data_IF_686984976037
#
_entry.id   IF_686984976037
#
_cell.length_a   1.000
_cell.length_b   1.000
_cell.length_c   1.000
_cell.angle_alpha   90.00
_cell.angle_beta   90.00
_cell.angle_gamma   90.00
#
_symmetry.space_group_name_H-M   'P 1'
#
loop_
_entity.id
_entity.type
_entity.pdbx_description
1 polymer ?
#
# COMPACT_ATOMS: atom_id res chain seq x y z
N UNK A 1 -5.30 6.66 25.68
CA UNK A 1 -4.67 6.34 24.50
C UNK A 1 -3.05 6.17 25.37
N UNK A 2 -2.75 7.00 26.33
CA UNK A 2 -1.25 6.89 27.10
C UNK A 2 -1.05 5.89 28.09
N UNK A 3 -2.63 5.17 28.77
CA UNK A 3 -2.35 3.92 29.09
C UNK A 3 -2.35 2.59 28.25
N UNK A 4 -2.91 2.62 27.55
CA UNK A 4 -2.96 2.00 26.00
C UNK A 4 -1.66 1.89 25.37
N UNK A 5 -0.91 2.74 25.34
CA UNK A 5 0.78 2.86 25.14
C UNK A 5 1.28 2.18 26.21
N UNK A 6 1.22 2.25 27.40
CA UNK A 6 2.19 1.76 28.26
C UNK A 6 2.09 0.17 28.52
N UNK A 7 0.85 -0.03 28.39
CA UNK A 7 0.33 -1.28 28.55
C UNK A 7 0.69 -2.48 27.22
N UNK A 8 0.97 -1.77 26.19
CA UNK A 8 0.78 -2.63 24.88
C UNK A 8 -0.15 -3.35 24.74
N UNK A 9 -1.58 -3.04 25.20
CA UNK A 9 -2.88 -3.97 25.12
C UNK A 9 -3.31 -4.40 23.48
N UNK A 10 -3.15 -5.76 23.12
CA UNK A 10 -4.00 -6.11 22.50
C UNK A 10 -5.19 -5.74 21.99
N UNK A 11 -6.27 -5.84 23.01
CA UNK A 11 -7.54 -5.35 23.33
C UNK A 11 -8.43 -4.22 22.45
N UNK A 12 -7.40 -3.16 22.83
CA UNK A 12 -7.51 -1.81 22.38
C UNK A 12 -7.56 -2.13 20.31
N UNK A 13 -6.59 -2.55 19.68
CA UNK A 13 -7.37 -2.81 18.37
C UNK A 13 -8.33 -3.36 18.43
N UNK A 14 -8.97 -4.14 18.65
CA UNK A 14 -10.19 -5.13 18.76
C UNK A 14 -11.34 -3.70 18.89
N UNK A 15 -11.44 -2.76 20.41
CA UNK A 15 -12.04 -1.98 19.88
C UNK A 15 -12.07 -1.06 18.85
N UNK A 16 -10.99 -0.41 18.40
CA UNK A 16 -10.83 0.50 17.13
C UNK A 16 -11.37 -0.48 16.25
N UNK A 17 -11.21 -1.47 15.94
CA UNK A 17 -11.93 -2.27 14.69
C UNK A 17 -13.58 -2.03 14.61
N UNK A 18 -13.42 -2.28 16.06
CA UNK A 18 -15.01 -2.17 15.77
C UNK A 18 -16.00 -1.00 15.76
N UNK A 19 -14.94 0.21 16.09
CA UNK A 19 -15.79 0.98 15.96
C UNK A 19 -15.66 1.56 14.85
N UNK A 20 -14.61 1.20 14.01
CA UNK A 20 -14.32 1.47 12.32
C UNK A 20 -15.36 0.99 11.53
N UNK A 21 -16.08 -0.64 11.67
CA UNK A 21 -16.89 -1.28 11.54
C UNK A 21 -18.35 -0.80 11.94
N UNK A 22 -18.21 0.09 13.21
CA UNK A 22 -19.77 0.93 13.13
C UNK A 22 -19.95 1.93 12.07
N UNK A 23 -18.67 2.49 11.83
CA UNK A 23 -18.83 3.38 10.70
C UNK A 23 -18.84 3.00 9.34
N UNK A 24 -19.00 2.29 9.13
CA UNK A 24 -19.51 1.29 7.72
C UNK A 24 -17.85 1.09 6.91
N UNK A 25 -16.52 1.16 7.49
CA UNK A 25 -15.26 0.90 7.38
C UNK A 25 -14.65 -0.19 7.79
N UNK A 26 -14.32 -0.79 6.68
CA UNK A 26 -13.19 -2.05 7.07
C UNK A 26 -11.56 -1.50 7.08
N UNK A 27 -10.61 -1.95 8.08
CA UNK A 27 -9.43 -1.76 8.24
C UNK A 27 -8.69 -2.90 6.84
N UNK A 28 -8.07 -2.07 5.98
CA UNK A 28 -7.58 -3.51 5.03
C UNK A 28 -6.29 -3.75 4.92
N UNK A 29 -5.28 -2.30 5.41
CA UNK A 29 -3.73 -2.67 6.03
C UNK A 29 -3.33 -2.04 7.02
N UNK A 30 -2.24 -2.12 7.44
CA UNK A 30 -1.83 -1.69 8.35
C UNK A 30 -0.38 -0.82 8.32
N UNK A 31 0.44 0.31 8.19
CA UNK A 31 1.38 0.56 7.77
C UNK A 31 1.80 1.22 9.82
N UNK A 32 2.08 0.05 10.46
CA UNK A 32 3.09 0.41 11.87
C UNK A 32 4.34 0.98 12.07
N UNK A 33 4.65 1.47 10.37
CA UNK A 33 5.95 2.29 10.65
C UNK A 33 7.44 1.95 10.97
N UNK A 34 7.80 2.61 12.49
CA UNK A 34 8.86 2.03 13.14
C UNK A 34 9.12 0.83 13.43
N UNK A 35 8.07 0.11 14.06
CA UNK A 35 7.88 -1.21 14.87
C UNK A 35 8.71 -2.24 14.00
N UNK A 36 8.38 -2.01 12.50
CA UNK A 36 8.90 -2.99 11.73
C UNK A 36 10.06 -2.87 11.05
N UNK A 37 10.77 -1.98 11.80
CA UNK A 37 12.14 -1.25 11.22
C UNK A 37 13.21 -2.46 11.93
N UNK A 38 14.63 -2.36 10.60
CA UNK A 38 15.47 -3.36 11.45
C UNK A 38 15.95 -3.44 12.97
N UNK A 39 16.02 -2.12 13.72
CA UNK A 39 16.17 -1.79 14.77
C UNK A 39 15.84 -2.61 15.94
N UNK A 40 14.07 -2.89 15.35
CA UNK A 40 13.59 -3.51 16.62
C UNK A 40 13.66 -4.63 17.13
N UNK A 41 12.92 -4.95 17.90
CA UNK A 41 13.04 -6.48 18.72
C UNK A 41 11.94 -7.05 17.73
N UNK A 42 12.29 -8.45 18.02
CA UNK A 42 11.47 -9.42 17.97
C UNK A 42 10.08 -9.53 17.78
N UNK A 43 10.04 -8.90 19.26
CA UNK A 43 8.95 -8.29 20.15
C UNK A 43 7.93 -7.81 19.42
N UNK A 44 8.73 -6.28 19.21
CA UNK A 44 8.28 -5.06 18.87
C UNK A 44 7.55 -5.46 17.21
N UNK A 45 8.06 -6.01 16.72
CA UNK A 45 8.07 -6.33 14.85
C UNK A 45 6.65 -7.72 15.27
N UNK A 46 6.65 -8.26 16.16
CA UNK A 46 5.53 -9.49 16.38
C UNK A 46 4.27 -8.70 16.86
N UNK A 47 4.44 -7.50 17.78
CA UNK A 47 3.51 -6.66 18.54
C UNK A 47 2.53 -6.08 17.32
N UNK A 48 3.36 -5.50 16.08
CA UNK A 48 2.76 -4.62 14.87
C UNK A 48 2.38 -5.95 14.11
N UNK A 49 2.27 -6.63 14.38
CA UNK A 49 1.94 -7.85 13.03
C UNK A 49 0.35 -8.25 14.06
N UNK A 50 0.62 -8.51 15.05
CA UNK A 50 -0.47 -9.07 15.65
C UNK A 50 -1.32 -7.31 16.07
N UNK A 51 -1.32 -6.68 15.87
CA UNK A 51 -1.84 -5.35 15.40
C UNK A 51 -2.86 -5.22 14.37
N UNK A 52 -1.97 -5.35 13.11
CA UNK A 52 -2.42 -5.32 12.11
C UNK A 52 -3.63 -6.56 12.27
N UNK A 53 -3.52 -7.79 12.52
CA UNK A 53 -4.42 -8.91 12.67
C UNK A 53 -5.44 -8.80 13.43
N UNK A 54 -5.43 -8.05 14.45
CA UNK A 54 -6.41 -7.54 15.66
C UNK A 54 -7.68 -6.39 15.19
N UNK A 55 -6.92 -5.71 13.95
CA UNK A 55 -7.40 -4.67 13.44
C UNK A 55 -8.55 -5.40 12.24
N UNK A 56 -8.33 -6.71 11.84
CA UNK A 56 -8.48 -6.94 10.99
C UNK A 56 -8.22 -6.76 9.23
N UNK A 57 -6.99 -6.14 9.63
CA UNK A 57 -5.81 -6.13 7.88
C UNK A 57 -5.88 -7.27 7.17
N UNK A 58 -5.32 -7.32 5.30
CA UNK A 58 -5.09 -8.29 5.25
C UNK A 58 -3.72 -8.44 5.50
N UNK A 59 -3.14 -7.57 5.84
CA UNK A 59 -1.42 -7.10 5.52
C UNK A 59 -1.07 -5.86 6.48
N UNK A 60 0.66 -6.06 6.71
CA UNK A 60 1.10 -5.02 7.23
C UNK A 60 1.81 -4.46 6.04
N UNK A 61 2.25 -3.02 6.05
CA UNK A 61 3.19 -2.31 4.86
C UNK A 61 3.73 -1.75 5.66
N UNK A 62 5.22 -2.36 4.55
CA UNK A 62 6.38 -0.80 5.11
C UNK A 62 7.21 -0.43 3.86
N UNK A 63 8.30 0.33 3.58
CA UNK A 63 9.19 0.54 2.44
C UNK A 63 9.85 -0.99 2.71
N UNK A 64 10.18 -1.51 1.18
CA UNK A 64 10.94 -2.15 1.05
C UNK A 64 12.47 -2.70 1.96
N UNK A 65 12.85 -3.31 2.85
CA UNK A 65 14.54 -3.25 3.33
C UNK A 65 15.03 -3.43 2.23
N UNK A 66 16.46 -2.29 2.65
CA UNK A 66 17.98 -2.38 1.61
C UNK A 66 18.41 -3.80 1.96
N UNK A 67 18.33 -4.45 3.10
CA UNK A 67 19.30 -5.56 3.72
C UNK A 67 17.94 -6.66 3.86
N UNK A 68 18.30 -7.74 2.43
CA UNK A 68 17.80 -9.05 2.54
C UNK A 68 17.19 -9.79 3.76
N UNK A 69 18.72 -9.73 4.50
CA UNK A 69 18.21 -10.42 5.71
C UNK A 69 17.04 -9.42 6.73
N UNK A 70 16.87 -8.39 6.61
CA UNK A 70 15.37 -8.33 7.00
C UNK A 70 14.45 -8.38 6.30
N UNK A 71 14.69 -8.63 5.16
CA UNK A 71 12.52 -9.03 4.25
C UNK A 71 12.83 -10.16 4.91
N UNK A 72 13.79 -11.05 4.68
CA UNK A 72 14.04 -12.84 5.19
C UNK A 72 13.03 -12.67 6.85
N UNK A 73 13.52 -11.36 7.54
CA UNK A 73 13.52 -12.30 9.27
C UNK A 73 11.63 -11.71 8.89
N UNK A 74 11.14 -10.55 8.63
CA UNK A 74 10.04 -10.03 8.65
C UNK A 74 9.15 -11.19 7.98
N UNK A 75 9.49 -11.85 7.27
CA UNK A 75 8.91 -12.85 5.58
C UNK A 75 8.39 -14.03 7.22
N UNK A 76 9.35 -14.04 7.85
CA UNK A 76 9.13 -15.61 9.43
C UNK A 76 8.19 -14.93 9.84
N UNK A 77 8.47 -13.82 10.38
CA UNK A 77 7.58 -13.33 11.39
C UNK A 77 5.94 -12.94 11.42
N UNK A 78 6.57 -12.78 9.91
CA UNK A 78 4.76 -12.60 8.98
C UNK A 78 4.27 -14.19 8.96
N UNK A 79 4.28 -15.19 8.63
CA UNK A 79 4.23 -16.10 8.77
C UNK A 79 3.88 -16.62 10.07
N UNK A 80 4.62 -16.98 10.92
CA UNK A 80 4.40 -16.95 12.61
C UNK A 80 3.12 -16.33 13.18
N UNK A 81 2.68 -15.43 12.93
CA UNK A 81 1.75 -14.21 13.11
C UNK A 81 0.37 -14.84 12.37
N UNK A 82 0.93 -15.53 11.03
CA UNK A 82 -0.56 -15.53 10.08
C UNK A 82 -1.28 -13.92 9.47
N UNK A 83 -0.22 -13.14 9.42
CA UNK A 83 -0.80 -12.21 8.36
C UNK A 83 0.75 -12.11 7.39
N UNK A 84 0.43 -11.26 6.29
CA UNK A 84 1.45 -10.86 5.06
C UNK A 84 2.16 -9.99 5.74
N UNK A 85 3.24 -9.45 5.20
CA UNK A 85 4.03 -8.07 5.07
C UNK A 85 4.29 -7.84 3.34
N UNK A 86 3.63 -6.61 3.26
CA UNK A 86 3.68 -6.05 1.89
C UNK A 86 4.88 -5.18 1.52
N UNK A 87 5.54 -4.87 1.03
CA UNK A 87 6.74 -4.18 0.80
C UNK A 87 6.41 -2.87 -0.51
N UNK A 88 5.80 -1.29 -0.13
CA UNK A 88 5.88 -0.78 -0.57
C UNK A 88 7.05 0.21 -1.00
N UNK A 89 6.87 1.22 -2.08
CA UNK A 89 8.23 1.62 -3.03
C UNK A 89 7.92 2.63 -3.33
N UNK A 90 8.65 3.68 -3.60
CA UNK A 90 8.97 5.27 -3.76
C UNK A 90 9.43 5.10 -5.50
N UNK A 91 10.27 5.77 -6.02
CA UNK A 91 10.98 6.27 -7.13
C UNK A 91 12.57 5.29 -7.71
N UNK A 92 12.43 4.14 -6.41
CA UNK A 92 13.29 3.29 -6.67
C UNK A 92 12.87 1.84 -7.13
N UNK A 93 11.55 1.78 -7.51
CA UNK A 93 10.75 0.64 -8.30
C UNK A 93 11.11 0.61 -9.32
N UNK A 94 11.04 -0.76 -9.53
CA UNK A 94 11.39 -1.61 -11.12
C UNK A 94 10.67 -2.48 -10.97
N UNK A 95 10.60 -3.67 -11.85
CA UNK A 95 9.65 -5.02 -12.22
C UNK A 95 10.72 -5.80 -11.57
N UNK A 96 11.67 -5.91 -11.46
CA UNK A 96 12.36 -6.82 -10.32
C UNK A 96 12.75 -6.24 -8.58
N UNK A 97 12.42 -5.72 -8.34
CA UNK A 97 12.41 -4.57 -6.72
C UNK A 97 12.14 -5.72 -6.15
N UNK A 98 11.14 -6.31 -5.66
CA UNK A 98 10.67 -6.82 -5.23
C UNK A 98 11.35 -8.77 -5.17
N UNK A 99 11.89 -8.91 -6.19
CA UNK A 99 12.19 -10.41 -6.16
C UNK A 99 12.44 -11.00 -5.36
N UNK A 100 13.76 -10.32 -4.56
CA UNK A 100 14.62 -11.31 -3.44
C UNK A 100 13.70 -11.39 -2.61
N UNK A 101 12.63 -10.51 -2.17
CA UNK A 101 11.93 -10.44 -1.01
C UNK A 101 10.79 -11.84 -1.29
N UNK A 102 10.25 -11.40 -2.28
CA UNK A 102 9.00 -12.53 -2.81
C UNK A 102 9.86 -13.84 -2.71
N UNK A 103 11.23 -13.94 -3.30
CA UNK A 103 11.70 -15.83 -3.26
C UNK A 103 11.76 -15.78 -1.82
N UNK A 104 12.38 -15.30 -0.73
CA UNK A 104 12.40 -15.64 0.58
C UNK A 104 11.26 -16.36 1.65
N UNK A 105 9.89 -15.80 1.33
CA UNK A 105 8.69 -16.30 1.88
C UNK A 105 7.49 -15.85 1.31
N UNK A 106 6.60 -16.82 0.69
CA UNK A 106 5.57 -16.69 0.64
C UNK A 106 4.43 -15.59 1.40
N UNK A 107 4.82 -14.94 2.86
CA UNK A 107 4.61 -13.52 3.78
C UNK A 107 4.59 -12.69 2.87
N UNK A 108 5.81 -12.55 2.71
CA UNK A 108 6.47 -11.33 1.22
C UNK A 108 5.71 -11.02 0.42
N UNK A 109 5.04 -10.12 0.25
CA UNK A 109 3.84 -9.51 -0.88
C UNK A 109 4.22 -7.82 -1.04
N UNK A 110 3.82 -7.60 -2.56
CA UNK A 110 3.93 -6.24 -2.88
C UNK A 110 2.74 -5.39 -2.46
N UNK A 111 2.96 -3.99 -1.89
CA UNK A 111 2.13 -2.99 -1.56
C UNK A 111 2.66 -1.99 -2.74
N UNK A 112 1.89 -2.18 -4.12
CA UNK A 112 2.70 -1.07 -5.68
C UNK A 112 1.96 -0.10 -5.46
N UNK A 113 3.06 1.16 -5.49
CA UNK A 113 2.42 2.63 -5.61
C UNK A 113 2.89 2.49 -7.52
N UNK A 114 1.72 3.15 -7.80
CA UNK A 114 1.42 3.09 -8.83
C UNK A 114 2.08 4.43 -9.82
N UNK A 115 2.10 5.30 -9.06
CA UNK A 115 1.92 7.03 -9.20
C UNK A 115 3.72 6.87 -9.17
N UNK A 116 4.40 6.14 -8.48
CA UNK A 116 5.95 6.06 -8.20
C UNK A 116 6.54 5.51 -8.82
N UNK A 117 5.66 3.95 -9.36
CA UNK A 117 6.50 3.31 -10.42
C UNK A 117 6.32 3.73 -11.39
N UNK A 118 5.60 5.02 -12.44
CA UNK A 118 5.78 5.99 -13.57
C UNK A 118 6.67 6.86 -13.25
N UNK A 119 6.69 7.52 -12.01
CA UNK A 119 7.36 8.56 -11.49
C UNK A 119 9.30 8.13 -11.50
N UNK A 120 9.38 6.71 -11.63
CA UNK A 120 10.10 6.11 -11.78
C UNK A 120 10.63 5.94 -12.82
N UNK A 121 10.30 5.94 -13.86
CA UNK A 121 10.94 5.74 -15.75
C UNK A 121 9.80 4.71 -15.99
N UNK A 122 9.44 3.78 -14.97
CA UNK A 122 9.09 2.52 -15.35
C UNK A 122 7.48 2.63 -16.89
N UNK A 123 7.76 1.76 -17.98
CA UNK A 123 5.87 2.16 -19.08
C UNK A 123 5.69 1.02 -19.01
N UNK A 124 6.41 -0.40 -18.30
CA UNK A 124 5.84 -1.80 -18.63
C UNK A 124 4.62 -1.79 -17.08
N UNK A 125 3.83 -0.71 -16.54
CA UNK A 125 2.87 -1.71 -14.90
C UNK A 125 2.06 -2.41 -15.72
N UNK A 126 1.61 -2.72 -17.15
CA UNK A 126 0.37 -3.45 -17.15
C UNK A 126 0.75 -4.50 -16.87
N UNK A 127 1.91 -4.91 -17.97
CA UNK A 127 2.51 -6.03 -17.44
C UNK A 127 2.92 -6.66 -16.91
N UNK A 128 3.47 -5.78 -15.17
CA UNK A 128 4.06 -5.86 -14.43
C UNK A 128 2.71 -6.04 -13.13
N UNK A 129 1.98 -5.82 -13.45
CA UNK A 129 0.62 -5.91 -12.89
C UNK A 129 0.02 -7.20 -13.29
N UNK A 130 0.41 -7.68 -14.34
CA UNK A 130 -0.45 -9.14 -14.58
C UNK A 130 0.55 -9.76 -14.33
N UNK A 131 1.79 -10.04 -14.74
CA UNK A 131 2.70 -10.88 -14.09
C UNK A 131 2.97 -11.23 -12.27
N UNK A 132 2.46 -10.14 -11.78
CA UNK A 132 2.31 -9.96 -10.16
C UNK A 132 1.65 -9.91 -9.86
N UNK A 133 0.12 -10.19 -10.16
CA UNK A 133 -1.17 -9.71 -9.87
C UNK A 133 -1.28 -10.36 -8.24
N UNK A 134 -0.91 -11.74 -8.52
CA UNK A 134 -0.59 -12.56 -7.31
C UNK A 134 -0.13 -12.40 -5.76
N UNK A 135 0.79 -11.50 -6.09
CA UNK A 135 1.66 -11.14 -5.43
C UNK A 135 1.60 -9.59 -4.57
N UNK A 136 0.96 -9.03 -5.42
CA UNK A 136 0.18 -7.57 -4.94
C UNK A 136 -1.11 -8.05 -4.05
N UNK A 137 -0.87 -7.31 -2.85
CA UNK A 137 -2.29 -7.15 -1.71
C UNK A 137 -2.79 -6.01 -2.00
N UNK A 138 -2.33 -4.72 -2.34
CA UNK A 138 -2.92 -3.32 -2.36
C UNK A 138 -2.04 -2.57 -3.46
N UNK A 139 -2.61 -1.33 -3.88
CA UNK A 139 -1.98 -0.65 -4.73
C UNK A 139 -2.66 0.62 -4.36
N UNK A 140 -1.63 1.68 -4.31
CA UNK A 140 -1.93 3.01 -4.27
C UNK A 140 -1.99 3.73 -5.72
N UNK A 141 -2.37 4.59 -5.79
CA UNK A 141 -2.92 5.36 -6.81
C UNK A 141 -2.99 6.37 -6.99
N UNK A 142 -2.29 7.35 -7.15
CA UNK A 142 -2.11 8.84 -7.50
C UNK A 142 -1.58 9.36 -9.02
N UNK A 143 -1.56 10.31 -9.54
CA UNK A 143 -1.57 10.66 -10.95
C UNK A 143 -0.35 11.56 -10.62
N UNK A 144 1.05 11.06 -11.61
CA UNK A 144 2.22 11.20 -11.06
C UNK A 144 2.83 11.90 -12.53
N UNK A 145 3.77 12.77 -12.87
CA UNK A 145 4.50 12.68 -14.13
C UNK A 145 5.74 11.39 -13.81
N UNK A 146 5.62 11.49 -15.39
CA UNK A 146 7.01 10.58 -16.01
C UNK A 146 8.56 11.26 -15.89
N UNK A 147 9.28 11.01 -15.35
CA UNK A 147 10.78 11.85 -15.06
C UNK A 147 11.49 12.81 -16.31
N UNK A 148 10.84 12.62 -17.51
CA UNK A 148 10.61 13.52 -18.45
C UNK A 148 9.86 14.80 -18.27
N UNK A 149 8.46 14.56 -18.00
CA UNK A 149 7.60 15.58 -17.51
C UNK A 149 7.73 16.49 -16.03
N UNK A 150 8.98 15.69 -15.45
CA UNK A 150 9.05 16.56 -14.14
C UNK A 150 8.67 15.80 -12.89
N UNK A 151 8.65 14.89 -12.76
CA UNK A 151 7.88 13.67 -11.64
C UNK A 151 6.84 14.45 -10.78
N UNK A 152 6.10 15.25 -11.35
CA UNK A 152 4.95 16.64 -10.17
C UNK A 152 4.05 15.21 -9.87
N UNK A 153 3.46 15.32 -8.50
CA UNK A 153 2.14 14.51 -8.04
C UNK A 153 1.34 15.67 -8.93
N UNK A 154 -0.42 15.24 -9.46
CA UNK A 154 -1.11 15.96 -10.24
C UNK A 154 -2.62 15.47 -10.06
N UNK A 155 -3.36 16.28 -9.99
CA UNK A 155 -4.96 15.99 -9.94
C UNK A 155 -4.99 14.50 -10.81
N UNK A 156 -6.10 13.96 -10.83
CA UNK A 156 -6.37 12.44 -11.54
C UNK A 156 -6.41 12.58 -13.01
N UNK A 157 -5.83 12.31 -13.95
CA UNK A 157 -6.14 12.47 -15.60
C UNK A 157 -5.47 13.26 -16.05
N UNK A 158 -4.42 14.26 -15.14
CA UNK A 158 -3.20 15.44 -15.61
C UNK A 158 -2.13 14.77 -15.91
N UNK A 159 -1.39 13.19 -15.04
CA UNK A 159 -0.13 12.74 -15.10
C UNK A 159 0.17 11.83 -16.62
N UNK A 160 1.08 11.11 -16.04
CA UNK A 160 1.42 9.87 -16.54
C UNK A 160 1.35 8.57 -16.62
N UNK A 161 0.72 8.59 -15.37
CA UNK A 161 -0.12 7.49 -14.45
C UNK A 161 -0.99 6.49 -15.39
N UNK A 162 -0.71 5.47 -15.97
CA UNK A 162 -1.83 4.72 -16.81
C UNK A 162 -3.20 4.36 -15.83
N UNK A 163 -3.55 5.19 -14.97
CA UNK A 163 -4.55 4.83 -13.96
C UNK A 163 -5.78 4.48 -15.02
N UNK A 164 -6.31 4.89 -15.94
CA UNK A 164 -7.62 4.44 -16.59
C UNK A 164 -7.22 2.89 -16.75
N UNK A 165 -6.02 2.82 -17.46
CA UNK A 165 -5.88 1.60 -18.17
C UNK A 165 -5.33 0.07 -17.07
N UNK A 166 -4.88 0.64 -15.49
CA UNK A 166 -4.43 -0.25 -14.64
C UNK A 166 -6.11 -0.53 -13.97
N UNK A 167 -6.74 0.56 -13.82
CA UNK A 167 -8.35 0.25 -13.17
C UNK A 167 -8.88 -0.61 -14.26
N UNK A 168 -9.19 -0.23 -15.56
CA UNK A 168 -9.54 -1.40 -16.32
C UNK A 168 -8.86 -2.82 -16.54
N UNK A 169 -8.10 -2.93 -16.73
CA UNK A 169 -7.24 -4.68 -16.20
C UNK A 169 -8.17 -4.70 -15.26
N UNK A 170 -7.45 -4.36 -13.85
CA UNK A 170 -8.27 -4.63 -12.31
C UNK A 170 -9.66 -5.50 -12.45
N UNK A 171 -10.69 -4.58 -13.24
CA UNK A 171 -11.92 -4.97 -13.31
C UNK A 171 -11.71 -6.19 -13.79
N UNK A 172 -11.54 -5.61 -15.73
CA UNK A 172 -11.83 -7.28 -16.54
C UNK A 172 -11.15 -8.30 -16.10
N UNK A 173 -10.33 -8.45 -14.97
CA UNK A 173 -9.35 -9.67 -15.24
C UNK A 173 -10.09 -9.77 -13.44
N UNK A 174 -10.90 -9.20 -13.05
CA UNK A 174 -11.31 -9.56 -11.62
C UNK A 174 -10.41 -9.28 -10.28
N UNK A 175 -9.38 -8.72 -10.22
CA UNK A 175 -8.33 -8.74 -9.81
C UNK A 175 -8.66 -8.46 -7.97
N UNK A 176 -8.06 -9.19 -6.96
CA UNK A 176 -9.05 -9.09 -5.91
C UNK A 176 -8.35 -7.97 -4.57
N UNK A 177 -6.97 -7.33 -4.97
CA UNK A 177 -6.88 -5.98 -4.58
C UNK A 177 -7.20 -4.72 -5.14
N UNK A 178 -7.17 -4.12 -3.72
CA UNK A 178 -7.81 -2.85 -3.92
C UNK A 178 -6.60 -1.84 -4.44
N UNK A 179 -7.54 -0.88 -5.06
CA UNK A 179 -6.62 0.48 -5.41
C UNK A 179 -7.08 1.82 -4.36
N UNK A 180 -6.11 2.27 -3.87
CA UNK A 180 -6.29 3.19 -3.01
C UNK A 180 -5.46 4.55 -3.32
N UNK A 181 -6.92 5.53 -3.37
CA UNK A 181 -7.11 6.55 -4.05
C UNK A 181 -5.74 7.73 -3.03
N UNK A 182 -4.70 8.21 -3.23
CA UNK A 182 -3.79 8.45 -2.47
C UNK A 182 -3.50 9.97 -2.64
N UNK A 183 -3.40 10.69 -2.16
CA UNK A 183 -3.46 12.44 -1.94
C UNK A 183 -2.27 13.17 -2.06
N UNK A 184 -1.29 13.29 -2.87
CA UNK A 184 -0.05 14.01 -2.83
C UNK A 184 0.44 15.48 -3.30
N UNK A 185 -0.74 15.66 -4.55
CA UNK A 185 -0.68 16.86 -4.97
C UNK A 185 -0.87 18.27 -4.34
N UNK A 186 -0.59 19.47 -4.36
CA UNK A 186 -1.11 20.81 -3.76
C UNK A 186 -2.48 20.83 -3.98
N UNK A 187 -3.09 21.46 -3.16
CA UNK A 187 -4.35 21.86 -2.79
C UNK A 187 -4.74 23.26 -3.85
N UNK A 188 -5.44 22.97 -4.95
CA UNK A 188 -5.84 24.18 -5.64
C UNK A 188 -6.55 25.14 -5.02
N UNK A 189 -5.97 26.56 -5.39
CA UNK A 189 -6.65 27.82 -4.38
C UNK A 189 -8.51 27.60 -4.60
N UNK A 190 -8.46 27.64 -3.63
CA UNK A 190 -10.46 27.51 -3.64
C UNK A 190 -10.92 26.06 -3.45
N UNK A 191 -9.90 25.26 -3.37
CA UNK A 191 -10.41 23.99 -2.41
C UNK A 191 -10.11 23.55 -1.59
N UNK A 192 -10.61 22.79 -1.28
CA UNK A 192 -10.12 21.65 -0.10
C UNK A 192 -9.62 20.27 -0.07
N UNK A 193 -8.98 19.36 0.76
CA UNK A 193 -8.59 18.23 0.79
C UNK A 193 -9.73 17.38 0.26
N UNK A 194 -10.43 16.97 1.22
CA UNK A 194 -11.79 16.57 1.11
C UNK A 194 -12.15 16.73 -0.53
N UNK A 195 -12.44 17.95 -0.91
CA UNK A 195 -13.04 17.91 -2.41
C UNK A 195 -12.23 17.13 -3.61
N UNK A 196 -10.55 17.35 -3.39
CA UNK A 196 -9.95 16.86 -3.91
C UNK A 196 -9.59 15.63 -4.22
N UNK A 197 -9.98 14.85 -3.07
CA UNK A 197 -9.94 13.14 -3.19
C UNK A 197 -11.16 13.00 -3.50
N UNK A 198 -12.30 13.50 -3.66
CA UNK A 198 -13.61 13.23 -3.69
C UNK A 198 -13.54 13.07 -5.59
N UNK A 199 -12.50 14.30 -6.04
CA UNK A 199 -12.30 14.38 -7.45
C UNK A 199 -11.93 13.05 -7.79
N UNK A 200 -11.12 12.84 -7.24
CA UNK A 200 -10.10 11.02 -7.70
C UNK A 200 -10.56 10.42 -7.60
N UNK A 201 -11.80 10.17 -6.48
CA UNK A 201 -12.78 9.01 -6.37
C UNK A 201 -13.73 8.96 -7.29
N UNK A 202 -14.45 10.24 -7.87
CA UNK A 202 -15.15 10.55 -9.21
C UNK A 202 -14.63 9.60 -10.46
N UNK A 203 -13.23 10.50 -10.44
CA UNK A 203 -12.32 10.08 -11.43
C UNK A 203 -12.56 8.37 -11.86
N UNK A 204 -11.67 7.59 -10.82
CA UNK A 204 -12.06 6.38 -10.49
C UNK A 204 -13.17 5.60 -11.07
N UNK A 205 -14.32 5.87 -10.80
CA UNK A 205 -15.67 5.71 -10.57
C UNK A 205 -16.21 5.56 -11.81
N UNK A 206 -15.84 6.92 -12.55
CA UNK A 206 -16.13 6.92 -14.06
C UNK A 206 -15.15 6.19 -14.84
N UNK A 207 -13.90 6.05 -14.77
CA UNK A 207 -13.41 4.81 -15.32
C UNK A 207 -13.70 3.20 -15.74
N UNK A 208 -13.72 3.16 -14.20
CA UNK A 208 -14.55 1.91 -13.75
C UNK A 208 -16.37 1.63 -14.61
N UNK A 209 -17.00 2.53 -14.36
CA UNK A 209 -18.15 2.44 -15.70
C UNK A 209 -18.30 2.93 -16.96
N UNK A 210 -16.70 2.86 -17.69
CA UNK A 210 -16.86 3.63 -19.00
C UNK A 210 -16.01 1.67 -19.77
#
# INVERSE_FOLDING_TARGET
IENWKKTRSIDGFCKLKEMYRAAGVEIYALKPDYLLGKGNSDVDVNYAMQAGKMLGANHVTLELPKDPLHSLRLGQLAQKNGIKVAYHGHEQQHAHWWDTALEQSSHNAINLDLGHYTAAGNTDSMEFIQKQHQNILSMHVKDRQNPENGKKNLPFGQGDTPIKEVLKLMRDQNYNFPATVEYEYLTPKGSSVIEEVKKSIEYCKNVLES
#
